data_IF_639386598379
#
_entry.id   IF_639386598379
#
_cell.length_a   1.000
_cell.length_b   1.000
_cell.length_c   1.000
_cell.angle_alpha   90.00
_cell.angle_beta   90.00
_cell.angle_gamma   90.00
#
_symmetry.space_group_name_H-M   'P 1'
#
loop_
_entity.id
_entity.type
_entity.pdbx_description
1 polymer ?
#
# COMPACT_ATOMS: atom_id res chain seq x y z
N UNK A 1 1.97 7.08 -3.80
CA UNK A 1 2.19 5.24 -3.77
C UNK A 1 1.44 5.02 -2.34
N UNK A 2 0.41 4.91 -2.62
CA UNK A 2 -1.03 3.50 -1.88
C UNK A 2 -0.65 2.57 -1.90
N UNK A 3 -0.68 1.41 -0.75
CA UNK A 3 -0.79 0.15 -0.26
C UNK A 3 -1.80 -0.55 -0.33
N UNK A 4 -2.51 -1.60 -0.92
CA UNK A 4 -3.74 -2.44 -0.18
C UNK A 4 -3.43 -3.37 0.14
N UNK A 5 -4.20 -3.85 1.13
CA UNK A 5 -4.06 -5.24 1.44
C UNK A 5 -4.94 -5.92 0.44
N UNK A 6 -4.24 -7.36 0.05
CA UNK A 6 -5.01 -8.28 -0.78
C UNK A 6 -5.34 -9.58 -0.49
N UNK A 7 -6.76 -9.92 -0.31
CA UNK A 7 -6.85 -11.19 -0.21
C UNK A 7 -6.00 -12.37 -0.25
N UNK A 8 -5.59 -13.37 0.52
CA UNK A 8 -4.42 -14.72 0.39
C UNK A 8 -5.45 -15.22 -1.16
N UNK A 9 -4.44 -15.64 -1.53
CA UNK A 9 -4.77 -16.03 -2.90
C UNK A 9 -5.45 -15.61 -3.64
N UNK A 10 -5.23 -14.57 -4.27
CA UNK A 10 -5.82 -13.51 -5.69
C UNK A 10 -4.48 -13.15 -6.03
N UNK A 11 -3.59 -12.85 -5.81
CA UNK A 11 -2.24 -12.69 -6.60
C UNK A 11 -1.85 -13.65 -7.00
N UNK A 12 -1.53 -15.14 -6.59
CA UNK A 12 -1.40 -15.94 -7.35
C UNK A 12 -2.58 -16.56 -7.98
N UNK A 13 -3.66 -16.13 -7.72
CA UNK A 13 -4.86 -16.47 -8.88
C UNK A 13 -5.36 -16.06 -9.96
N UNK A 14 -4.62 -14.21 -10.09
CA UNK A 14 -4.78 -13.60 -11.25
C UNK A 14 -3.57 -13.56 -11.73
N UNK A 15 -2.25 -14.35 -11.68
CA UNK A 15 -0.91 -14.83 -12.17
C UNK A 15 0.26 -13.98 -11.96
N UNK A 16 -0.08 -12.76 -10.37
CA UNK A 16 0.51 -12.58 -10.03
C UNK A 16 1.27 -10.67 -11.09
N UNK A 17 2.50 -10.63 -11.02
CA UNK A 17 2.60 -8.89 -11.89
C UNK A 17 2.07 -9.00 -13.12
N UNK A 18 2.66 -10.08 -14.13
CA UNK A 18 2.07 -10.30 -15.46
C UNK A 18 0.31 -10.53 -15.67
N UNK A 19 -0.12 -11.01 -14.61
CA UNK A 19 -1.73 -10.93 -14.30
C UNK A 19 -2.60 -9.76 -14.26
N UNK A 20 -1.87 -9.44 -12.88
CA UNK A 20 -2.28 -7.51 -13.02
C UNK A 20 -2.03 -6.78 -14.20
N UNK A 21 -1.26 -6.55 -15.02
CA UNK A 21 -1.12 -6.22 -16.08
C UNK A 21 -1.75 -6.11 -17.19
N UNK A 22 -1.72 -7.93 -17.15
CA UNK A 22 -3.63 -8.31 -18.25
C UNK A 22 -4.63 -7.55 -17.78
N UNK A 23 -4.87 -7.58 -16.30
CA UNK A 23 -6.45 -7.20 -15.49
C UNK A 23 -6.15 -5.88 -15.87
N UNK A 24 -5.19 -4.92 -15.58
CA UNK A 24 -5.43 -3.19 -15.99
C UNK A 24 -5.46 -2.73 -17.12
N UNK A 25 -5.30 -3.52 -18.42
CA UNK A 25 -4.91 -3.70 -19.83
C UNK A 25 -7.29 -3.99 -19.89
N UNK A 26 -7.85 -4.20 -19.15
CA UNK A 26 -9.54 -4.64 -19.02
C UNK A 26 -10.16 -3.18 -18.50
N UNK A 27 -9.25 -2.63 -17.74
CA UNK A 27 -9.89 -1.31 -17.17
C UNK A 27 -9.58 0.05 -17.58
N UNK A 28 -8.05 0.09 -17.83
CA UNK A 28 -7.41 1.45 -18.48
C UNK A 28 -6.95 1.22 -19.85
N UNK A 29 -6.43 2.46 -20.33
CA UNK A 29 -6.00 2.89 -21.40
C UNK A 29 -4.09 3.33 -21.54
N UNK A 30 -3.57 2.97 -22.43
CA UNK A 30 -2.77 2.88 -23.00
C UNK A 30 -1.74 2.18 -21.83
N UNK A 31 -1.95 0.96 -21.58
CA UNK A 31 -1.10 -0.17 -20.62
C UNK A 31 -0.17 0.03 -21.20
N UNK A 32 1.28 0.04 -20.71
CA UNK A 32 2.72 -0.38 -20.54
C UNK A 32 3.12 -1.07 -19.57
N UNK A 33 4.05 -2.22 -20.05
CA UNK A 33 4.59 -3.30 -19.09
C UNK A 33 6.54 -3.35 -18.95
N UNK A 34 6.68 -2.87 -18.10
CA UNK A 34 8.10 -3.44 -18.33
C UNK A 34 8.09 -4.64 -17.88
N UNK A 35 9.64 -5.09 -17.95
CA UNK A 35 10.45 -6.35 -17.96
C UNK A 35 9.86 -6.99 -16.02
N UNK A 36 9.65 -6.32 -15.37
CA UNK A 36 8.99 -7.23 -14.16
C UNK A 36 7.52 -7.22 -13.45
N UNK A 37 7.19 -6.71 -15.13
CA UNK A 37 5.63 -6.89 -14.78
C UNK A 37 5.09 -5.88 -14.13
N UNK A 38 5.36 -4.57 -14.12
CA UNK A 38 4.74 -3.66 -13.39
C UNK A 38 4.12 -3.13 -14.27
N UNK A 39 2.43 -2.44 -14.37
CA UNK A 39 2.25 -1.75 -15.78
C UNK A 39 2.46 -0.16 -14.81
N UNK A 40 1.87 0.18 -16.53
CA UNK A 40 1.10 1.86 -16.06
C UNK A 40 0.42 2.28 -17.09
N UNK A 41 -0.41 3.12 -16.82
CA UNK A 41 -1.50 3.32 -17.35
C UNK A 41 -2.78 4.61 -17.35
N UNK A 42 -2.78 4.83 -17.97
CA UNK A 42 -4.34 6.18 -17.91
C UNK A 42 -5.67 5.75 -17.83
N UNK A 43 -6.54 6.49 -17.84
CA UNK A 43 -7.65 6.43 -18.47
C UNK A 43 -8.26 7.93 -17.77
N UNK A 44 -8.92 8.72 -18.43
CA UNK A 44 -10.09 10.02 -18.86
C UNK A 44 -9.02 10.67 -17.56
N UNK A 45 -9.38 10.88 -16.20
CA UNK A 45 -9.11 11.98 -15.35
C UNK A 45 -7.85 11.32 -14.64
N UNK A 46 -7.90 10.09 -14.58
CA UNK A 46 -6.14 9.42 -14.37
C UNK A 46 -5.42 9.42 -14.90
N UNK A 47 -4.67 10.26 -15.26
CA UNK A 47 -3.52 10.70 -16.11
C UNK A 47 -2.06 9.23 -16.11
N UNK A 48 -2.05 8.73 -15.07
CA UNK A 48 -0.89 8.09 -14.38
C UNK A 48 -1.32 7.06 -13.18
N UNK A 49 -0.98 5.51 -13.62
CA UNK A 49 -1.98 4.46 -12.82
C UNK A 49 -0.76 3.33 -12.82
N UNK A 50 0.52 3.80 -11.81
CA UNK A 50 1.60 2.67 -11.77
C UNK A 50 0.74 1.61 -10.98
N UNK A 51 0.93 0.36 -11.12
CA UNK A 51 0.88 -0.94 -10.30
C UNK A 51 1.42 -1.85 -10.11
N UNK A 52 1.73 -2.42 -9.08
CA UNK A 52 2.41 -3.81 -8.68
C UNK A 52 2.32 -3.94 -7.59
N UNK A 53 2.40 -5.63 -7.36
CA UNK A 53 1.66 -6.29 -6.55
C UNK A 53 3.82 -6.56 -5.68
N UNK A 54 3.57 -6.18 -4.19
CA UNK A 54 4.98 -6.22 -3.68
C UNK A 54 5.21 -7.49 -3.17
N UNK A 55 6.35 -7.82 -2.61
CA UNK A 55 7.02 -9.21 -2.41
C UNK A 55 6.04 -10.27 -1.07
N UNK A 56 5.77 -9.20 -0.23
CA UNK A 56 4.60 -9.87 0.71
C UNK A 56 3.09 -10.03 0.11
N UNK A 57 3.06 -9.65 -0.68
CA UNK A 57 1.78 -9.96 -1.91
C UNK A 57 0.62 -8.89 -1.69
N UNK A 58 0.73 -7.50 -1.50
CA UNK A 58 0.11 -6.40 -0.81
C UNK A 58 -0.11 -5.85 -2.90
N UNK A 59 -0.89 -4.93 -2.71
CA UNK A 59 -1.13 -4.31 -4.04
C UNK A 59 -0.53 -2.80 -4.34
N UNK A 60 0.75 -2.30 -4.47
CA UNK A 60 1.06 -0.90 -4.71
C UNK A 60 0.80 -0.41 -5.81
N UNK A 61 0.41 0.82 -5.20
CA UNK A 61 -0.43 1.53 -6.87
C UNK A 61 0.31 2.87 -6.60
N UNK A 62 0.82 3.74 -7.65
CA UNK A 62 0.80 5.41 -7.60
C UNK A 62 -0.27 5.86 -8.74
N UNK A 63 -1.19 6.76 -8.43
CA UNK A 63 -2.18 7.73 -9.12
C UNK A 63 -1.81 8.69 -9.57
N UNK A 64 -1.83 9.37 -10.32
CA UNK A 64 -1.84 10.86 -10.37
C UNK A 64 -3.07 11.42 -11.00
N UNK A 65 -4.01 12.07 -10.77
CA UNK A 65 -5.13 12.73 -11.41
C UNK A 65 -5.12 14.10 -11.61
N UNK A 66 -5.70 14.26 -12.44
CA UNK A 66 -5.91 16.12 -13.55
C UNK A 66 -6.82 16.85 -12.20
N UNK A 67 -6.09 17.96 -11.99
CA UNK A 67 -6.76 19.00 -10.62
C UNK A 67 -6.49 19.93 -11.38
N UNK A 68 -7.19 21.11 -10.90
CA UNK A 68 -7.36 22.24 -11.13
C UNK A 68 -8.22 22.65 -12.17
N UNK A 69 -7.94 23.62 -13.03
CA UNK A 69 -8.63 24.29 -14.61
C UNK A 69 -8.35 23.31 -15.65
N UNK A 70 -7.40 22.50 -15.29
CA UNK A 70 -7.33 21.46 -16.28
C UNK A 70 -8.79 19.88 -16.08
N UNK A 71 -8.89 19.75 -14.32
CA UNK A 71 -10.15 19.21 -14.01
C UNK A 71 -11.01 19.91 -14.97
N UNK A 72 -11.12 21.25 -14.52
CA UNK A 72 -12.62 21.42 -14.71
C UNK A 72 -12.94 22.31 -16.50
N UNK A 73 -11.58 22.39 -17.03
CA UNK A 73 -11.81 21.78 -18.87
C UNK A 73 -12.13 20.81 -19.00
N UNK A 74 -11.66 19.45 -18.19
CA UNK A 74 -11.95 18.33 -18.53
C UNK A 74 -13.46 18.14 -18.30
N UNK A 75 -13.59 18.12 -17.80
CA UNK A 75 -15.48 18.03 -16.86
C UNK A 75 -16.16 19.00 -17.47
N UNK A 76 -16.13 20.14 -18.25
CA UNK A 76 -16.58 21.06 -19.30
C UNK A 76 -17.15 20.23 -20.24
N UNK A 77 -16.32 19.83 -20.95
CA UNK A 77 -16.23 19.30 -22.08
C UNK A 77 -17.25 18.52 -22.68
N UNK A 78 -17.52 18.16 -23.85
CA UNK A 78 -18.70 17.13 -24.19
C UNK A 78 -18.23 15.94 -23.64
N UNK A 79 -19.51 15.26 -23.13
CA UNK A 79 -18.84 13.52 -22.42
C UNK A 79 -18.21 13.92 -21.26
N UNK A 80 -17.33 15.11 -21.09
CA UNK A 80 -16.60 14.60 -20.07
C UNK A 80 -16.79 13.97 -18.76
N UNK A 81 -17.69 14.87 -18.24
CA UNK A 81 -18.46 14.01 -16.77
C UNK A 81 -18.69 12.55 -17.04
N UNK A 82 -18.89 11.90 -18.23
CA UNK A 82 -19.45 10.39 -18.37
C UNK A 82 -18.04 9.82 -18.38
N UNK A 83 -17.08 10.07 -18.90
CA UNK A 83 -16.01 9.90 -19.12
C UNK A 83 -15.32 9.39 -17.49
N UNK A 84 -15.04 10.86 -16.75
CA UNK A 84 -14.49 11.45 -15.33
C UNK A 84 -15.60 9.71 -14.73
N UNK A 85 -16.60 9.92 -14.66
CA UNK A 85 -17.08 8.84 -13.66
C UNK A 85 -16.70 7.04 -14.37
N UNK A 86 -16.85 7.22 -15.42
CA UNK A 86 -16.15 5.79 -16.23
C UNK A 86 -14.94 5.36 -15.70
N UNK A 87 -14.00 6.33 -15.29
CA UNK A 87 -12.90 6.06 -14.83
C UNK A 87 -12.54 6.09 -13.37
N UNK A 88 -13.69 6.38 -12.86
CA UNK A 88 -13.91 6.19 -11.30
C UNK A 88 -14.39 4.67 -11.44
N UNK A 89 -15.44 4.12 -11.68
CA UNK A 89 -15.69 2.99 -11.67
C UNK A 89 -15.09 2.06 -12.47
N UNK A 90 -13.82 2.20 -13.39
CA UNK A 90 -12.52 1.15 -14.16
C UNK A 90 -11.64 1.05 -12.64
N UNK A 91 -11.32 1.99 -11.68
CA UNK A 91 -10.45 2.44 -11.16
C UNK A 91 -11.16 1.48 -9.77
N UNK A 92 -12.44 1.73 -9.28
CA UNK A 92 -13.02 0.78 -7.99
C UNK A 92 -13.55 -0.75 -8.80
N UNK A 93 -13.23 -1.35 -9.93
CA UNK A 93 -13.31 -2.53 -10.04
C UNK A 93 -12.02 -2.87 -10.08
N UNK A 94 -11.52 -2.16 -10.99
CA UNK A 94 -9.47 -2.84 -10.62
C UNK A 94 -9.56 -3.03 -9.30
N UNK A 95 -9.42 -2.34 -8.69
CA UNK A 95 -8.85 -2.60 -7.01
C UNK A 95 -9.76 -3.44 -6.30
N UNK A 96 -10.86 -3.87 -6.83
CA UNK A 96 -11.78 -5.07 -6.29
C UNK A 96 -11.78 -6.47 -7.04
N UNK A 97 -10.70 -6.36 -8.35
CA UNK A 97 -10.96 -7.59 -8.63
C UNK A 97 -9.15 -7.92 -8.20
N UNK A 98 -8.27 -6.69 -8.30
CA UNK A 98 -6.88 -6.96 -7.82
C UNK A 98 -6.76 -7.34 -6.77
N UNK A 99 -7.58 -6.84 -5.58
CA UNK A 99 -7.19 -7.01 -3.95
C UNK A 99 -8.34 -8.28 -3.52
N UNK A 100 -9.21 -8.49 -4.37
CA UNK A 100 -10.56 -9.60 -4.04
C UNK A 100 -10.99 -8.87 -2.37
N UNK A 101 -11.36 -7.32 -2.73
CA UNK A 101 -11.83 -6.53 -1.43
C UNK A 101 -12.99 -5.51 -1.93
N UNK A 102 -14.34 -5.74 -1.44
CA UNK A 102 -15.26 -4.63 -1.92
C UNK A 102 -14.54 -3.31 -1.16
N UNK A 103 -15.22 -2.23 -1.89
CA UNK A 103 -14.64 -0.56 -1.44
C UNK A 103 -14.95 -0.84 -0.12
N UNK A 104 -15.95 -1.06 0.82
CA UNK A 104 -16.28 -1.10 2.13
C UNK A 104 -15.32 -1.95 2.98
N UNK A 105 -14.62 -2.76 2.46
CA UNK A 105 -14.02 -3.99 2.56
C UNK A 105 -12.54 -3.11 2.77
N UNK A 106 -11.68 -2.30 1.45
CA UNK A 106 -10.74 -1.84 1.59
C UNK A 106 -10.72 -0.75 2.69
N UNK A 107 -11.33 -0.17 2.52
CA UNK A 107 -11.67 0.53 4.10
C UNK A 107 -11.52 0.57 5.20
N UNK A 108 -12.17 -0.86 5.58
CA UNK A 108 -12.04 -1.42 6.78
C UNK A 108 -10.52 -1.99 7.16
N UNK A 109 -9.53 -2.69 5.85
CA UNK A 109 -8.28 -2.89 6.03
C UNK A 109 -7.20 -1.77 6.60
N UNK A 110 -7.52 -0.87 5.48
CA UNK A 110 -6.85 0.32 5.54
C UNK A 110 -6.79 1.01 7.04
N UNK A 111 -7.98 0.87 7.75
CA UNK A 111 -8.19 1.26 9.11
C UNK A 111 -7.34 0.19 10.27
N UNK A 112 -7.40 -1.06 9.84
CA UNK A 112 -6.51 -2.12 10.25
C UNK A 112 -5.44 -1.86 10.12
N UNK A 113 -4.37 -1.58 9.16
CA UNK A 113 -3.37 -1.02 8.52
C UNK A 113 -2.85 0.22 9.44
N UNK A 114 -4.14 1.25 9.83
CA UNK A 114 -3.40 2.06 10.16
C UNK A 114 -3.36 2.11 11.85
N UNK A 115 -4.37 0.88 12.28
CA UNK A 115 -3.69 0.98 14.05
C UNK A 115 -2.59 0.02 14.00
N UNK A 116 -2.27 -1.19 13.17
CA UNK A 116 -0.74 -1.85 13.56
C UNK A 116 0.31 -0.77 13.26
N UNK A 117 0.27 0.48 12.19
CA UNK A 117 1.35 1.28 12.55
C UNK A 117 1.49 2.10 13.42
N UNK A 118 0.41 2.72 14.07
CA UNK A 118 0.03 2.95 14.92
C UNK A 118 0.89 2.49 16.57
N UNK A 119 0.13 1.21 16.90
CA UNK A 119 0.49 0.25 17.62
C UNK A 119 2.33 0.42 16.91
N UNK A 120 2.54 -0.01 16.60
CA UNK A 120 4.28 0.07 15.94
C UNK A 120 4.67 0.99 16.57
N UNK A 121 4.57 2.17 16.46
CA UNK A 121 4.85 3.52 16.90
C UNK A 121 5.15 4.13 18.19
N UNK A 122 4.18 3.00 18.57
CA UNK A 122 4.21 3.20 20.50
C UNK A 122 5.26 1.42 20.49
N UNK A 123 5.25 0.85 20.10
CA UNK A 123 6.24 -0.22 20.65
C UNK A 123 7.92 0.81 20.99
N UNK A 124 8.06 1.24 19.62
CA UNK A 124 9.43 1.62 19.56
C UNK A 124 9.65 2.59 20.78
N UNK A 125 8.50 3.84 20.80
CA UNK A 125 8.45 4.84 22.02
C UNK A 125 8.61 4.05 23.59
N UNK A 126 7.82 2.65 23.77
CA UNK A 126 8.26 2.05 24.82
C UNK A 126 10.09 1.49 24.76
N UNK A 127 10.40 0.91 23.66
CA UNK A 127 11.18 0.07 23.72
C UNK A 127 12.64 1.18 23.93
N UNK A 128 12.81 2.16 23.25
CA UNK A 128 13.24 3.57 23.45
C UNK A 128 13.52 4.02 25.00
N UNK A 129 11.96 4.06 25.89
CA UNK A 129 11.84 4.66 27.04
C UNK A 129 12.47 3.33 28.44
N UNK A 130 12.25 2.51 27.94
CA UNK A 130 12.61 1.13 28.58
C UNK A 130 13.97 1.09 28.95
N UNK A 131 15.03 1.06 27.54
CA UNK A 131 15.93 0.68 27.43
C UNK A 131 16.83 2.05 27.94
N UNK A 132 16.46 3.16 28.43
CA UNK A 132 16.82 4.58 28.88
C UNK A 132 16.83 4.80 30.22
N UNK A 133 15.61 4.37 30.97
CA UNK A 133 15.39 4.27 32.46
C UNK A 133 15.94 2.53 32.96
N UNK A 134 15.75 1.55 32.12
CA UNK A 134 16.38 0.50 32.68
C UNK A 134 17.98 0.47 32.98
N UNK A 135 18.91 0.52 34.03
CA UNK A 135 19.97 0.03 34.21
C UNK A 135 20.95 -1.22 34.03
N UNK A 136 19.54 -2.56 33.79
CA UNK A 136 19.46 -3.81 33.48
C UNK A 136 19.55 -4.30 31.95
N UNK A 137 19.66 -3.43 31.18
CA UNK A 137 20.26 -3.82 29.55
C UNK A 137 20.88 -3.77 29.53
N UNK A 138 21.83 -4.90 28.75
CA UNK A 138 23.23 -5.25 28.10
C UNK A 138 22.96 -4.39 26.90
N UNK A 139 24.54 -4.21 26.59
CA UNK A 139 24.63 -3.24 25.16
C UNK A 139 24.17 -4.08 24.04
N UNK A 140 24.07 -5.84 23.95
CA UNK A 140 24.19 -6.45 22.89
C UNK A 140 22.48 -6.34 23.03
N UNK A 141 21.75 -6.44 24.13
CA UNK A 141 20.39 -6.30 24.17
C UNK A 141 19.82 -4.88 23.39
N UNK A 142 20.47 -3.77 23.77
CA UNK A 142 20.30 -2.39 22.96
C UNK A 142 20.38 -2.65 21.81
N UNK A 143 21.75 -2.64 20.96
CA UNK A 143 22.16 -2.61 19.76
C UNK A 143 20.69 -3.96 19.06
N UNK A 144 20.41 -5.06 19.60
CA UNK A 144 19.75 -5.95 19.11
C UNK A 144 18.13 -5.05 18.41
N UNK A 145 17.84 -4.43 19.71
CA UNK A 145 16.36 -3.26 20.16
C UNK A 145 16.93 -2.48 19.28
N UNK A 146 17.67 -1.23 18.71
CA UNK A 146 18.05 -0.54 17.74
C UNK A 146 17.95 -1.26 16.34
N UNK A 147 18.72 -2.36 15.84
CA UNK A 147 18.20 -2.84 14.67
C UNK A 147 16.92 -3.15 14.34
N UNK A 148 16.23 -3.78 15.28
CA UNK A 148 14.45 -4.02 14.74
C UNK A 148 13.95 -2.84 14.99
N UNK A 149 14.13 -1.58 15.87
CA UNK A 149 13.81 -0.58 15.32
C UNK A 149 14.07 0.07 14.08
N UNK A 150 14.93 0.22 13.41
CA UNK A 150 15.46 0.53 12.00
C UNK A 150 14.50 -0.24 11.08
N UNK A 151 14.73 -1.60 11.33
CA UNK A 151 13.78 -2.36 10.06
C UNK A 151 12.36 -1.78 10.70
N UNK A 152 11.82 -1.67 11.76
CA UNK A 152 10.12 -1.25 12.11
C UNK A 152 10.22 -0.19 11.21
N UNK A 153 11.11 1.10 11.52
CA UNK A 153 10.76 2.40 10.83
C UNK A 153 11.24 2.60 9.17
N UNK A 154 11.25 1.19 8.96
CA UNK A 154 11.95 1.45 7.42
C UNK A 154 10.26 0.47 6.75
N UNK A 155 9.77 -0.38 7.24
CA UNK A 155 8.10 -0.70 7.32
C UNK A 155 6.97 -0.16 7.40
N UNK A 156 7.11 1.03 8.02
CA UNK A 156 6.61 1.75 8.44
C UNK A 156 6.41 2.99 7.19
N UNK A 157 7.54 3.47 6.87
CA UNK A 157 8.12 4.08 6.13
C UNK A 157 7.24 3.88 4.94
N UNK A 158 7.35 2.35 3.98
CA UNK A 158 6.68 1.71 3.26
C UNK A 158 5.33 1.85 3.28
N UNK A 159 4.62 2.13 4.48
CA UNK A 159 3.37 1.97 4.83
C UNK A 159 3.00 0.14 5.01
N UNK A 160 3.96 -0.53 5.34
CA UNK A 160 3.72 -2.43 5.43
C UNK A 160 3.33 -2.38 7.37
N UNK A 161 2.63 -1.63 7.42
CA UNK A 161 1.90 -1.86 8.77
C UNK A 161 1.87 -3.09 9.42
N UNK A 162 1.57 -4.51 8.80
CA UNK A 162 1.48 -5.72 8.63
C UNK A 162 3.23 -6.37 9.20
N UNK A 163 4.06 -6.17 8.34
CA UNK A 163 5.40 -6.01 8.84
C UNK A 163 6.16 -5.08 9.87
N UNK A 164 5.63 -3.88 10.02
CA UNK A 164 6.18 -3.12 10.65
C UNK A 164 5.37 -3.68 12.77
N UNK A 165 4.08 -4.42 12.37
CA UNK A 165 3.72 -5.00 14.12
C UNK A 165 4.44 -6.31 14.19
N UNK A 166 5.08 -6.87 13.22
CA UNK A 166 5.27 -8.40 13.31
C UNK A 166 6.67 -7.96 14.38
N UNK A 167 7.32 -7.21 13.77
CA UNK A 167 8.59 -6.60 14.16
C UNK A 167 8.59 -5.87 15.67
N UNK A 168 7.67 -4.94 15.52
CA UNK A 168 7.55 -4.92 16.92
C UNK A 168 6.94 -5.60 18.23
N UNK A 169 6.32 -7.16 18.25
CA UNK A 169 6.09 -7.68 18.87
C UNK A 169 7.38 -8.92 18.92
N UNK A 170 8.39 -8.83 18.08
CA UNK A 170 9.95 -9.47 18.46
C UNK A 170 10.46 -8.42 19.08
N UNK A 171 10.23 -6.81 18.70
CA UNK A 171 10.83 -6.12 20.13
C UNK A 171 10.34 -5.85 21.80
N UNK A 172 9.35 -6.28 21.73
CA UNK A 172 8.47 -6.45 22.74
C UNK A 172 9.35 -7.31 23.44
N UNK A 173 9.29 -8.79 22.89
CA UNK A 173 10.12 -10.00 23.68
C UNK A 173 11.30 -9.93 23.93
N UNK A 174 11.91 -8.70 23.41
CA UNK A 174 13.26 -8.81 23.78
C UNK A 174 13.88 -8.08 25.34
N UNK A 175 12.06 -7.29 25.93
CA UNK A 175 12.53 -6.91 27.21
C UNK A 175 11.52 -7.34 28.63
N UNK A 176 10.30 -7.80 27.65
CA UNK A 176 9.29 -9.00 28.49
C UNK A 176 9.68 -10.37 28.51
#
# INVERSE_FOLDING_TARGET
>A
MERFEVKRGIEKSIGGNAGLAKLAAQHFENVVVDAEGVFTASIAILKHVKGEYTEDGKLLVDVQQMKGDELSDFLSADGGREKAMLARSSWSTFLDEATGYSPKQRGDKAKEGAKKISKSKSAISMARKFMDVSKNVSDEKKAQAEELISEIQQKLDEGNGTRALSLSEKLNKLFG
#
